data_IF_025360732998
#
_entry.id   IF_025360732998
#
_cell.length_a   1.000
_cell.length_b   1.000
_cell.length_c   1.000
_cell.angle_alpha   90.00
_cell.angle_beta   90.00
_cell.angle_gamma   90.00
#
_symmetry.space_group_name_H-M   'P 1'
#
loop_
_entity.id
_entity.type
_entity.pdbx_description
1 polymer ?
#
# COMPACT_ATOMS: atom_id res chain seq x y z
N UNK A 1 43.18 41.92 -10.43
CA UNK A 1 42.71 40.95 -9.85
C UNK A 1 41.50 40.65 -8.85
N UNK A 2 40.90 42.29 -8.76
CA UNK A 2 39.53 42.56 -7.94
C UNK A 2 38.45 41.23 -8.56
N UNK A 3 37.97 41.32 -9.66
CA UNK A 3 37.40 40.71 -10.79
C UNK A 3 37.65 39.11 -10.30
N UNK A 4 38.80 38.46 -10.67
CA UNK A 4 39.26 37.30 -10.39
C UNK A 4 38.81 36.25 -8.47
N UNK A 5 38.88 37.68 -7.75
CA UNK A 5 38.24 37.38 -6.36
C UNK A 5 36.89 37.10 -6.43
N UNK A 6 36.47 38.46 -7.37
CA UNK A 6 34.80 38.03 -7.22
C UNK A 6 34.10 36.58 -7.98
N UNK A 7 34.30 36.41 -8.95
CA UNK A 7 34.57 35.57 -9.79
C UNK A 7 34.85 34.31 -9.19
N UNK A 8 35.75 33.26 -8.23
CA UNK A 8 36.26 32.16 -7.47
C UNK A 8 35.33 32.53 -6.28
N UNK A 9 35.00 33.62 -5.60
CA UNK A 9 33.98 33.74 -4.37
C UNK A 9 32.64 33.09 -5.32
N UNK A 10 32.05 33.65 -6.30
CA UNK A 10 30.71 33.41 -6.88
C UNK A 10 31.08 32.01 -7.33
N UNK A 11 31.90 31.13 -7.63
CA UNK A 11 32.12 30.04 -8.34
C UNK A 11 31.89 28.95 -6.87
N UNK A 12 32.68 29.11 -5.62
CA UNK A 12 32.98 28.57 -3.96
C UNK A 12 31.48 28.62 -3.94
N UNK A 13 30.78 29.69 -3.77
CA UNK A 13 29.12 30.16 -2.96
C UNK A 13 28.48 29.20 -3.95
N UNK A 14 28.52 28.89 -5.60
CA UNK A 14 27.47 28.41 -5.73
C UNK A 14 27.82 26.71 -6.09
N UNK A 15 28.86 26.77 -6.22
CA UNK A 15 29.24 24.70 -5.52
C UNK A 15 29.13 24.43 -4.28
N UNK A 16 29.08 25.63 -3.49
CA UNK A 16 28.25 24.98 -2.42
C UNK A 16 27.11 24.80 -2.26
N UNK A 17 26.25 25.79 -2.69
CA UNK A 17 24.79 25.73 -3.42
C UNK A 17 24.44 24.24 -4.19
N UNK A 18 25.16 23.88 -4.57
CA UNK A 18 24.88 23.09 -5.58
C UNK A 18 25.25 21.27 -4.66
N UNK A 19 26.17 21.51 -3.75
CA UNK A 19 26.59 20.51 -2.88
C UNK A 19 25.33 20.09 -2.22
N UNK A 20 24.01 20.39 -1.89
CA UNK A 20 23.16 19.69 -0.74
C UNK A 20 21.90 19.62 -1.67
N UNK A 21 22.11 18.81 -2.17
CA UNK A 21 21.06 17.60 -2.50
C UNK A 21 21.34 16.60 -1.39
N UNK A 22 19.75 17.21 -0.84
CA UNK A 22 19.55 16.13 0.44
C UNK A 22 18.70 15.15 0.09
N UNK A 23 18.96 13.80 -0.51
CA UNK A 23 18.65 12.64 -0.75
C UNK A 23 18.29 12.21 0.29
N UNK A 24 16.97 12.39 0.93
CA UNK A 24 16.21 11.36 1.95
C UNK A 24 16.06 10.33 1.68
N UNK A 25 16.63 9.53 3.05
CA UNK A 25 16.81 7.78 2.84
C UNK A 25 15.03 7.28 2.51
N UNK A 26 15.27 6.22 1.88
CA UNK A 26 13.55 6.01 2.03
C UNK A 26 14.31 3.97 2.20
N UNK A 27 12.98 3.36 2.21
CA UNK A 27 13.09 1.67 2.04
C UNK A 27 13.48 1.33 0.95
N UNK A 28 14.35 0.30 0.79
CA UNK A 28 14.93 -0.47 -0.46
C UNK A 28 14.10 -1.60 -1.13
N UNK A 29 13.73 -1.25 -2.32
CA UNK A 29 12.45 -2.44 -2.63
C UNK A 29 12.90 -2.61 -4.44
N UNK A 30 12.72 -3.14 -4.96
CA UNK A 30 12.56 -4.25 -6.46
C UNK A 30 11.27 -4.12 -6.46
N UNK A 31 11.31 -3.51 -8.46
CA UNK A 31 10.06 -3.51 -8.70
C UNK A 31 9.46 -5.33 -9.54
N UNK A 32 8.87 -5.95 -9.22
CA UNK A 32 8.80 -6.98 -9.98
C UNK A 32 8.18 -7.17 -10.98
N UNK A 33 6.86 -6.22 -11.19
CA UNK A 33 6.07 -6.26 -11.96
C UNK A 33 5.65 -4.42 -12.26
N UNK A 34 5.18 -4.36 -13.03
CA UNK A 34 4.86 -2.97 -13.36
C UNK A 34 3.74 -2.87 -14.32
N UNK A 35 3.12 -1.99 -14.16
CA UNK A 35 1.33 -2.01 -15.00
C UNK A 35 1.15 0.01 -15.34
N UNK A 36 0.44 0.12 -15.96
CA UNK A 36 0.63 1.65 -16.56
C UNK A 36 -0.23 2.21 -15.17
N UNK A 37 -0.92 1.50 -14.21
CA UNK A 37 -1.82 2.39 -12.91
C UNK A 37 -1.10 1.80 -11.74
N UNK A 38 -0.19 0.54 -11.43
CA UNK A 38 0.21 -0.26 -10.26
C UNK A 38 1.19 -0.45 -10.50
N UNK A 39 2.73 -1.25 -9.51
CA UNK A 39 3.59 -1.75 -9.55
C UNK A 39 3.43 -2.29 -8.00
N UNK A 40 3.81 -4.08 -8.56
CA UNK A 40 4.01 -5.06 -7.18
C UNK A 40 5.94 -4.50 -6.97
N UNK A 41 5.95 -4.36 -5.49
CA UNK A 41 7.12 -4.03 -5.29
C UNK A 41 7.79 -5.01 -4.03
N UNK A 42 8.51 -5.73 -3.95
CA UNK A 42 9.16 -6.26 -3.15
C UNK A 42 9.83 -5.75 -2.14
N UNK A 43 9.60 -5.04 -0.97
CA UNK A 43 10.69 -4.74 0.51
C UNK A 43 12.02 -5.56 0.77
N UNK A 44 13.07 -4.97 0.99
CA UNK A 44 13.92 -5.67 2.28
C UNK A 44 13.05 -5.55 3.76
N UNK A 45 13.89 -6.53 4.69
CA UNK A 45 13.18 -6.01 5.80
C UNK A 45 13.78 -4.86 6.38
N UNK A 46 12.59 -3.97 7.19
CA UNK A 46 13.08 -2.97 8.01
C UNK A 46 12.76 -2.84 9.04
N UNK A 47 13.12 -1.82 9.42
CA UNK A 47 12.90 -1.06 11.25
C UNK A 47 12.17 0.06 10.95
N UNK A 48 10.35 0.34 11.25
CA UNK A 48 10.15 1.56 11.61
C UNK A 48 9.56 2.10 12.77
N UNK A 49 9.47 3.34 13.32
CA UNK A 49 8.76 3.69 14.58
C UNK A 49 7.39 3.89 13.99
N UNK A 50 6.44 3.67 15.12
CA UNK A 50 5.01 3.35 14.88
C UNK A 50 4.44 4.37 15.92
N UNK A 51 3.65 5.06 15.76
CA UNK A 51 2.77 5.88 16.42
C UNK A 51 1.31 5.65 15.92
N UNK A 52 0.93 4.46 17.42
CA UNK A 52 -1.07 4.29 16.80
C UNK A 52 -1.93 5.31 17.48
N UNK A 53 -2.77 5.34 16.48
CA UNK A 53 -3.79 6.68 16.61
C UNK A 53 -5.27 6.24 16.90
N UNK A 54 -5.56 6.46 17.81
CA UNK A 54 -7.63 6.22 17.64
C UNK A 54 -8.23 7.36 17.23
N UNK A 55 -8.24 7.40 16.06
CA UNK A 55 -9.49 8.35 14.95
C UNK A 55 -9.87 7.81 13.95
N UNK A 56 -10.78 8.24 13.98
CA UNK A 56 -11.58 7.88 12.56
C UNK A 56 -10.87 8.49 10.79
N UNK A 57 -10.54 10.07 11.20
CA UNK A 57 -10.15 10.68 10.22
C UNK A 57 -9.10 10.05 9.57
N UNK A 58 -8.58 9.60 8.60
CA UNK A 58 -7.24 9.43 7.79
C UNK A 58 -6.37 10.30 8.27
N UNK A 59 -6.52 11.66 7.83
CA UNK A 59 -6.07 13.22 7.69
C UNK A 59 -5.54 13.20 9.08
N UNK A 60 -6.46 13.22 10.09
CA UNK A 60 -6.02 13.76 11.36
C UNK A 60 -5.05 12.93 12.49
N UNK A 61 -5.65 11.79 11.89
CA UNK A 61 -4.72 10.41 12.51
C UNK A 61 -3.46 10.68 12.13
N UNK A 62 -3.05 11.05 11.03
CA UNK A 62 -1.69 11.16 10.26
C UNK A 62 -0.98 12.17 10.62
N UNK A 63 -1.76 13.56 10.49
CA UNK A 63 -1.29 14.53 11.41
C UNK A 63 -0.86 14.36 12.95
N UNK A 64 -1.56 13.54 13.65
CA UNK A 64 -1.48 13.48 15.33
C UNK A 64 -0.29 12.03 15.07
N UNK A 65 -0.39 11.54 14.52
CA UNK A 65 0.66 10.34 14.85
C UNK A 65 2.00 10.95 14.16
N UNK A 66 2.29 11.99 13.54
CA UNK A 66 3.50 12.33 12.52
C UNK A 66 4.09 13.49 13.82
N UNK A 67 3.10 13.70 14.20
CA UNK A 67 3.50 14.82 14.71
C UNK A 67 4.12 14.24 16.16
N UNK A 68 4.25 13.52 16.93
CA UNK A 68 4.87 12.42 17.97
C UNK A 68 6.16 11.75 17.07
N UNK A 69 6.16 11.56 15.97
CA UNK A 69 7.00 11.10 15.62
C UNK A 69 8.03 12.28 15.23
N UNK A 70 7.86 13.42 14.80
CA UNK A 70 8.25 14.38 14.72
C UNK A 70 9.32 14.72 15.87
N UNK A 71 8.37 14.82 17.08
CA UNK A 71 9.23 15.01 18.44
C UNK A 71 10.28 14.51 18.69
N UNK A 72 10.07 12.77 18.32
CA UNK A 72 10.90 11.87 18.54
C UNK A 72 12.27 12.43 17.86
N UNK A 73 12.23 12.15 16.49
CA UNK A 73 13.16 12.55 15.30
C UNK A 73 13.71 13.55 15.68
N UNK A 74 12.96 14.85 16.31
CA UNK A 74 13.89 16.17 17.33
C UNK A 74 14.98 15.85 18.19
N UNK A 75 14.52 14.74 19.24
CA UNK A 75 15.62 14.54 19.95
C UNK A 75 14.58 13.61 21.39
N UNK A 76 13.12 14.06 21.51
CA UNK A 76 12.44 13.24 22.24
C UNK A 76 12.55 12.06 22.40
N UNK A 77 13.78 11.33 22.59
CA UNK A 77 14.11 9.88 22.87
C UNK A 77 15.47 9.79 24.11
N UNK A 78 15.90 8.73 24.31
CA UNK A 78 16.28 8.67 25.27
C UNK A 78 17.82 9.35 25.63
N UNK A 79 18.64 8.96 24.08
CA UNK A 79 19.93 9.66 23.82
C UNK A 79 19.74 11.20 23.63
N UNK A 80 18.64 11.49 23.48
CA UNK A 80 18.73 12.81 22.45
C UNK A 80 19.13 13.33 21.39
N UNK A 81 18.51 12.13 20.66
CA UNK A 81 19.41 11.69 19.19
C UNK A 81 18.70 12.40 17.97
N UNK A 82 19.41 13.55 17.14
CA UNK A 82 18.40 13.33 15.99
C UNK A 82 18.26 12.63 15.05
N UNK A 83 17.23 12.52 14.37
CA UNK A 83 17.14 11.23 13.51
C UNK A 83 16.76 12.39 11.96
N UNK A 84 17.24 12.10 11.15
CA UNK A 84 17.04 13.05 10.10
C UNK A 84 15.66 11.97 9.38
N UNK A 85 15.01 13.10 8.91
CA UNK A 85 13.80 12.85 7.56
C UNK A 85 14.06 11.89 7.02
N UNK A 86 13.05 10.78 6.75
CA UNK A 86 13.25 9.91 5.65
C UNK A 86 11.77 10.08 4.45
N UNK A 87 11.66 9.27 3.76
CA UNK A 87 10.48 9.36 2.77
C UNK A 87 10.18 7.99 2.48
N UNK A 88 8.84 7.53 2.73
CA UNK A 88 7.81 7.92 3.13
C UNK A 88 7.41 7.77 4.19
N UNK A 89 6.35 8.74 4.86
CA UNK A 89 5.77 8.45 5.97
C UNK A 89 4.57 7.57 5.48
N UNK A 90 4.23 6.66 6.35
CA UNK A 90 3.20 5.81 6.18
C UNK A 90 1.70 5.66 7.16
N UNK A 91 0.68 5.29 6.42
CA UNK A 91 -0.05 5.54 7.38
C UNK A 91 -1.67 4.21 7.30
N UNK A 92 -1.34 3.02 7.97
CA UNK A 92 -2.08 2.21 8.23
C UNK A 92 -3.19 1.97 8.77
N UNK A 93 -3.90 1.52 8.07
CA UNK A 93 -5.36 0.99 8.83
C UNK A 93 -4.79 -0.12 9.73
N UNK A 94 -5.75 -0.35 11.33
CA UNK A 94 -5.45 -1.02 11.87
C UNK A 94 -7.10 -1.95 11.71
N UNK A 95 -6.96 -3.00 11.12
CA UNK A 95 -8.30 -3.89 10.82
C UNK A 95 -8.78 -4.52 12.42
N UNK A 96 -9.84 -4.51 12.84
CA UNK A 96 -11.07 -4.45 13.40
C UNK A 96 -12.42 -4.78 12.95
N UNK A 97 -13.23 -5.48 13.34
CA UNK A 97 -14.49 -6.06 12.09
C UNK A 97 -15.14 -5.25 11.11
N UNK A 98 -14.93 -5.38 10.02
CA UNK A 98 -16.06 -5.26 9.13
C UNK A 98 -15.48 -4.40 7.94
N UNK A 99 -15.91 -4.57 6.37
CA UNK A 99 -15.16 -4.79 5.34
C UNK A 99 -14.40 -3.37 4.92
N UNK A 100 -14.54 -2.25 5.88
CA UNK A 100 -13.27 -0.80 5.46
C UNK A 100 -13.60 -0.68 6.53
N UNK A 101 -14.23 -0.35 8.14
CA UNK A 101 -14.13 0.54 9.00
C UNK A 101 -13.32 0.49 10.32
N UNK A 102 -11.82 1.63 9.39
CA UNK A 102 -10.83 1.32 10.57
C UNK A 102 -11.46 2.28 11.88
N UNK A 103 -11.14 2.25 13.08
CA UNK A 103 -11.11 2.72 14.03
C UNK A 103 -9.99 3.27 14.37
N UNK A 104 -9.25 2.82 14.17
CA UNK A 104 -7.68 3.14 14.37
C UNK A 104 -6.51 3.45 13.66
N UNK A 105 -5.49 4.07 13.25
CA UNK A 105 -4.50 3.83 12.31
C UNK A 105 -3.27 3.91 13.01
N UNK A 106 -2.33 3.28 12.48
CA UNK A 106 -0.55 3.64 12.60
C UNK A 106 -0.08 4.08 11.96
N UNK A 107 0.99 5.15 12.35
CA UNK A 107 1.86 5.94 11.67
C UNK A 107 2.75 5.97 11.46
N UNK A 108 3.25 5.44 10.36
CA UNK A 108 5.12 4.81 10.68
C UNK A 108 5.99 5.89 9.50
N UNK A 109 6.74 5.67 10.37
CA UNK A 109 8.62 6.61 9.72
C UNK A 109 8.91 5.28 9.90
N UNK A 110 9.70 5.71 8.34
CA UNK A 110 11.27 4.37 7.98
C UNK A 110 12.24 5.49 8.76
N UNK A 111 13.01 4.79 9.82
CA UNK A 111 14.20 4.72 10.50
C UNK A 111 15.14 4.60 9.27
N UNK A 112 15.63 6.00 9.43
CA UNK A 112 17.51 5.46 8.39
C UNK A 112 18.59 4.37 8.73
N UNK A 113 19.25 3.45 7.97
CA UNK A 113 20.11 2.84 8.18
C UNK A 113 20.81 2.36 9.19
N UNK A 114 21.51 3.98 9.87
CA UNK A 114 21.47 3.68 10.74
C UNK A 114 21.30 3.39 12.57
N UNK A 115 19.47 3.24 12.03
CA UNK A 115 19.09 2.92 13.64
C UNK A 115 17.96 2.22 13.33
N UNK A 116 18.24 1.41 12.51
CA UNK A 116 17.59 -0.09 11.47
C UNK A 116 17.93 -1.33 13.01
N UNK A 117 19.07 -1.40 13.23
CA UNK A 117 19.33 -2.34 14.25
C UNK A 117 19.29 -2.17 15.30
N UNK A 118 19.33 -0.87 15.85
CA UNK A 118 19.42 -0.29 17.41
C UNK A 118 18.73 0.99 17.37
N UNK A 119 17.29 1.09 17.37
CA UNK A 119 16.11 2.59 17.45
C UNK A 119 16.65 3.31 18.69
N UNK A 120 17.15 4.48 18.81
CA UNK A 120 16.90 5.05 19.81
C UNK A 120 15.17 4.71 20.78
N UNK A 121 15.20 4.55 21.93
CA UNK A 121 14.53 3.96 22.91
C UNK A 121 13.37 5.76 22.61
N UNK A 122 11.87 5.68 22.59
CA UNK A 122 11.54 6.94 21.91
C UNK A 122 10.93 6.87 23.89
N UNK A 123 10.53 8.55 24.30
CA UNK A 123 10.23 8.54 25.47
C UNK A 123 8.79 8.03 25.73
N UNK A 124 8.26 7.73 27.08
CA UNK A 124 7.08 7.22 27.51
C UNK A 124 5.87 7.80 26.98
N UNK A 125 5.99 9.34 27.26
CA UNK A 125 4.45 10.10 26.66
C UNK A 125 4.36 10.03 25.18
N UNK A 126 5.22 9.97 24.38
CA UNK A 126 5.07 9.43 23.22
C UNK A 126 4.28 8.51 22.65
N UNK A 127 4.06 7.63 23.35
CA UNK A 127 3.54 6.25 23.18
C UNK A 127 3.91 5.98 21.60
N UNK A 128 5.04 5.58 21.50
CA UNK A 128 5.76 5.11 19.84
C UNK A 128 6.62 3.53 20.42
N UNK A 129 6.43 2.70 19.03
CA UNK A 129 6.85 1.27 19.26
C UNK A 129 7.66 1.07 18.07
N UNK A 130 8.84 0.79 17.73
CA UNK A 130 9.52 -0.04 16.77
C UNK A 130 8.67 -0.71 15.90
N UNK A 131 8.76 -1.38 14.95
CA UNK A 131 7.99 -2.47 14.38
C UNK A 131 8.94 -3.04 13.53
N UNK A 132 9.17 -3.98 13.27
CA UNK A 132 9.76 -4.99 12.52
C UNK A 132 8.71 -5.45 11.10
N UNK A 133 8.91 -4.66 10.21
CA UNK A 133 8.67 -5.54 8.46
C UNK A 133 9.58 -6.13 7.77
N UNK A 134 9.38 -7.87 7.94
CA UNK A 134 9.93 -8.62 6.99
C UNK A 134 9.82 -8.02 5.43
N UNK A 135 10.92 -8.87 4.82
CA UNK A 135 11.17 -8.95 3.58
C UNK A 135 9.50 -9.03 2.95
N UNK A 136 8.95 -8.16 2.06
CA UNK A 136 7.26 -8.51 2.06
C UNK A 136 6.91 -7.98 0.81
N UNK A 137 6.60 -8.65 0.06
CA UNK A 137 5.75 -8.03 -1.17
C UNK A 137 4.70 -7.27 -1.34
N UNK A 138 4.12 -5.68 -1.87
CA UNK A 138 3.27 -5.19 -1.44
C UNK A 138 2.83 -4.20 -3.21
N UNK A 139 1.63 -4.69 -3.37
CA UNK A 139 1.04 -3.67 -5.00
C UNK A 139 0.78 -1.80 -4.40
N UNK A 140 1.48 -1.48 -5.16
CA UNK A 140 1.67 0.30 -5.01
C UNK A 140 0.91 1.03 -5.91
N UNK A 141 -0.51 1.79 -5.85
CA UNK A 141 -1.08 2.49 -6.75
C UNK A 141 -0.44 4.12 -6.30
N UNK A 142 0.04 4.80 -7.76
CA UNK A 142 0.16 5.99 -7.48
C UNK A 142 -0.78 7.25 -7.76
N UNK A 143 -0.72 7.99 -7.29
CA UNK A 143 -1.81 9.04 -7.98
C UNK A 143 -1.68 10.44 -7.68
N UNK A 144 -2.01 11.12 -8.08
CA UNK A 144 -1.91 12.39 -8.04
C UNK A 144 -2.23 13.69 -7.08
N UNK A 145 -2.01 14.69 -6.21
CA UNK A 145 -2.54 15.36 -5.28
C UNK A 145 -2.77 14.57 -3.60
N UNK A 146 -3.07 15.00 -2.90
CA UNK A 146 -2.88 14.82 -1.43
C UNK A 146 -3.55 13.83 -0.88
N UNK A 147 -3.27 12.91 -0.51
CA UNK A 147 -3.93 11.48 0.24
C UNK A 147 -4.85 12.55 1.35
N UNK A 148 -6.16 12.64 1.34
CA UNK A 148 -7.11 12.32 2.73
C UNK A 148 -8.03 11.36 2.70
N UNK A 149 -9.04 11.68 3.81
CA UNK A 149 -10.75 11.16 3.95
C UNK A 149 -10.96 10.74 2.93
N UNK A 150 -11.50 11.43 1.77
CA UNK A 150 -12.41 11.65 0.71
C UNK A 150 -11.58 10.78 -0.51
N UNK A 151 -10.28 10.44 -0.67
CA UNK A 151 -9.57 9.90 -1.76
C UNK A 151 -9.24 8.55 -1.16
N UNK A 152 -8.39 8.31 -0.36
CA UNK A 152 -7.83 6.70 -0.15
C UNK A 152 -8.31 5.91 -0.30
N UNK A 153 -9.52 5.59 0.44
CA UNK A 153 -10.80 4.25 -0.19
C UNK A 153 -10.48 4.15 -1.51
N UNK A 154 -11.08 5.35 -2.40
CA UNK A 154 -11.28 5.34 -3.60
C UNK A 154 -9.66 5.01 -4.34
N UNK A 155 -8.87 5.51 -4.24
CA UNK A 155 -7.86 4.91 -4.71
C UNK A 155 -7.44 3.48 -3.92
N UNK A 156 -7.44 2.47 -3.11
CA UNK A 156 -7.74 1.68 -2.53
C UNK A 156 -8.28 0.88 -3.31
N UNK A 157 -9.79 0.92 -3.48
CA UNK A 157 -10.91 0.11 -4.44
C UNK A 157 -10.56 0.58 -5.64
N UNK A 158 -9.81 1.09 -5.87
CA UNK A 158 -9.23 1.17 -7.91
C UNK A 158 -7.66 0.39 -7.80
N UNK A 159 -7.22 0.00 -7.16
CA UNK A 159 -5.97 -0.59 -7.00
C UNK A 159 -6.86 -2.21 -6.82
N UNK A 160 -7.39 -2.39 -5.80
CA UNK A 160 -8.06 -3.47 -5.75
C UNK A 160 -8.48 -4.09 -7.20
N UNK A 161 -9.53 -3.13 -7.96
CA UNK A 161 -10.24 -3.66 -8.90
C UNK A 161 -8.73 -3.89 -9.78
N UNK A 162 -7.62 -3.40 -10.24
CA UNK A 162 -6.56 -3.39 -10.90
C UNK A 162 -6.03 -4.35 -10.55
N UNK A 163 -6.04 -4.99 -9.71
CA UNK A 163 -5.40 -6.58 -8.92
C UNK A 163 -6.23 -7.23 -9.48
N UNK A 164 -7.76 -7.15 -9.19
CA UNK A 164 -8.73 -8.28 -10.14
C UNK A 164 -9.24 -8.73 -11.02
N UNK A 165 -8.47 -8.46 -12.13
CA UNK A 165 -8.72 -8.08 -13.36
C UNK A 165 -7.63 -9.29 -13.99
N UNK A 166 -7.78 -10.32 -14.06
CA UNK A 166 -7.29 -11.11 -15.38
C UNK A 166 -7.38 -10.08 -17.00
N UNK A 167 -6.24 -10.19 -17.03
CA UNK A 167 -6.27 -8.75 -18.64
C UNK A 167 -6.05 -9.46 -19.98
N UNK A 168 -5.89 -11.29 -19.44
CA UNK A 168 -5.88 -11.75 -20.90
C UNK A 168 -6.15 -13.50 -20.46
N UNK A 169 -6.62 -14.29 -21.69
CA UNK A 169 -7.11 -15.59 -20.92
C UNK A 169 -5.81 -16.30 -20.19
N UNK A 170 -4.48 -16.16 -20.39
CA UNK A 170 -3.00 -16.41 -20.30
C UNK A 170 -3.35 -15.95 -19.08
N UNK A 171 -3.08 -15.34 -18.29
CA UNK A 171 -3.62 -15.00 -16.75
C UNK A 171 -4.48 -15.48 -15.97
N UNK A 172 -5.40 -15.22 -17.05
CA UNK A 172 -6.81 -16.09 -15.96
C UNK A 172 -6.49 -17.31 -15.89
N UNK A 173 -6.11 -18.29 -16.48
CA UNK A 173 -5.53 -19.36 -16.50
C UNK A 173 -4.66 -20.09 -15.44
N UNK A 174 -3.59 -18.71 -15.58
CA UNK A 174 -2.55 -18.84 -14.25
C UNK A 174 -2.88 -18.66 -13.09
N UNK A 175 -4.03 -18.13 -12.80
CA UNK A 175 -4.67 -17.61 -11.81
C UNK A 175 -5.45 -18.88 -11.21
N UNK A 176 -6.38 -19.05 -12.27
CA UNK A 176 -7.33 -20.41 -11.87
C UNK A 176 -6.21 -21.90 -11.11
N UNK A 177 -4.90 -22.23 -11.96
CA UNK A 177 -3.90 -22.79 -11.64
C UNK A 177 -3.67 -22.54 -10.61
N UNK A 178 -3.45 -21.77 -9.69
CA UNK A 178 -2.75 -21.42 -8.33
C UNK A 178 -4.06 -21.32 -7.54
N UNK A 179 -5.30 -21.08 -8.00
CA UNK A 179 -6.73 -21.27 -6.73
C UNK A 179 -6.73 -22.61 -6.63
N UNK A 180 -6.62 -24.28 -7.96
CA UNK A 180 -7.18 -25.07 -7.50
C UNK A 180 -6.19 -26.05 -7.16
N UNK A 181 -4.49 -25.72 -6.83
CA UNK A 181 -3.49 -25.96 -6.67
C UNK A 181 -3.34 -25.57 -4.90
N UNK A 182 -4.49 -24.62 -4.70
CA UNK A 182 -4.54 -24.57 -3.19
C UNK A 182 -5.86 -24.90 -2.52
N UNK A 183 -6.84 -25.17 -3.44
CA UNK A 183 -7.97 -25.94 -3.17
C UNK A 183 -7.51 -27.21 -2.92
N UNK A 184 -6.57 -28.07 -3.82
CA UNK A 184 -5.98 -29.56 -3.60
C UNK A 184 -5.21 -29.73 -2.38
N UNK A 185 -4.37 -28.60 -2.30
CA UNK A 185 -3.92 -28.79 -0.85
C UNK A 185 -4.86 -28.44 0.37
N UNK A 186 -6.06 -27.81 0.58
CA UNK A 186 -6.87 -27.77 1.43
C UNK A 186 -7.60 -28.85 1.65
N UNK A 187 -7.69 -30.05 0.69
CA UNK A 187 -8.90 -30.81 0.27
C UNK A 187 -10.52 -30.34 0.40
N UNK A 188 -10.25 -29.04 -0.69
CA UNK A 188 -11.38 -28.71 -1.31
C UNK A 188 -11.93 -29.46 -2.11
N UNK A 189 -12.64 -29.68 -2.79
CA UNK A 189 -13.53 -29.69 -4.15
C UNK A 189 -14.66 -29.08 -4.47
N UNK A 190 -14.28 -28.40 -5.70
CA UNK A 190 -14.97 -28.00 -6.48
C UNK A 190 -16.40 -28.78 -6.74
N UNK A 191 -17.66 -28.49 -7.29
CA UNK A 191 -18.66 -29.42 -7.34
C UNK A 191 -19.04 -29.06 -9.03
N UNK A 192 -18.58 -29.98 -9.70
CA UNK A 192 -18.72 -29.80 -11.36
C UNK A 192 -19.98 -29.10 -11.57
N UNK A 193 -21.21 -30.15 -11.25
CA UNK A 193 -22.53 -29.30 -11.82
C UNK A 193 -22.78 -27.92 -10.88
N UNK A 194 -21.96 -26.98 -10.21
CA UNK A 194 -21.92 -26.11 -10.32
C UNK A 194 -21.02 -25.48 -10.63
N UNK A 195 -19.65 -25.71 -11.22
CA UNK A 195 -18.80 -24.43 -11.33
C UNK A 195 -18.85 -24.34 -13.27
N UNK A 196 -18.86 -23.31 -13.64
CA UNK A 196 -19.01 -22.54 -15.17
C UNK A 196 -17.83 -22.06 -15.21
N UNK A 197 -16.88 -22.55 -16.61
CA UNK A 197 -15.85 -22.04 -15.93
C UNK A 197 -15.91 -21.38 -17.73
N UNK A 198 -15.24 -20.47 -18.32
CA UNK A 198 -14.60 -20.25 -19.82
C UNK A 198 -16.13 -20.00 -20.60
N UNK A 199 -17.29 -19.24 -19.94
CA UNK A 199 -18.90 -19.14 -20.46
C UNK A 199 -18.95 -17.63 -20.44
N UNK A 200 -19.89 -17.36 -21.17
CA UNK A 200 -20.17 -15.92 -21.61
C UNK A 200 -21.07 -15.90 -21.15
N UNK A 201 -22.31 -16.72 -20.10
CA UNK A 201 -23.37 -17.06 -19.90
C UNK A 201 -23.13 -17.93 -18.51
N UNK A 202 -23.74 -17.41 -17.69
CA UNK A 202 -23.79 -18.46 -16.34
C UNK A 202 -25.25 -18.12 -15.21
N UNK A 203 -25.97 -19.92 -15.21
CA UNK A 203 -27.02 -19.70 -14.23
C UNK A 203 -26.80 -19.48 -12.83
N UNK A 204 -27.99 -18.51 -12.64
CA UNK A 204 -28.05 -18.10 -11.28
C UNK A 204 -28.78 -18.11 -10.45
N UNK A 205 -29.88 -18.96 -9.75
CA UNK A 205 -30.93 -18.68 -9.40
C UNK A 205 -32.32 -19.04 -10.26
N UNK A 206 -31.69 -19.78 -11.40
CA UNK A 206 -32.79 -20.25 -11.96
C UNK A 206 -33.35 -19.11 -13.39
N UNK A 207 -32.00 -18.49 -13.29
CA UNK A 207 -31.62 -17.12 -14.60
C UNK A 207 -30.65 -17.73 -15.25
N UNK A 208 -30.62 -16.78 -16.19
CA UNK A 208 -28.46 -16.70 -17.08
C UNK A 208 -28.38 -14.96 -17.00
N UNK A 209 -27.19 -15.12 -16.11
CA UNK A 209 -26.75 -13.42 -16.47
C UNK A 209 -25.85 -13.77 -17.56
N UNK A 210 -25.68 -12.49 -18.07
CA UNK A 210 -24.59 -12.48 -19.70
C UNK A 210 -24.20 -11.20 -19.85
N UNK A 211 -23.45 -10.90 -20.27
CA UNK A 211 -22.99 -9.40 -20.54
C UNK A 211 -24.10 -8.62 -20.85
N UNK A 212 -25.35 -9.06 -21.74
CA UNK A 212 -26.57 -8.24 -22.50
C UNK A 212 -27.62 -8.04 -20.89
N UNK A 213 -26.78 -8.38 -20.16
CA UNK A 213 -28.38 -8.44 -18.70
C UNK A 213 -28.57 -10.22 -18.19
N UNK A 214 -29.78 -9.88 -17.44
CA UNK A 214 -30.27 -11.25 -17.29
C UNK A 214 -31.40 -11.62 -18.24
N UNK A 215 -31.36 -12.75 -18.02
CA UNK A 215 -32.29 -13.93 -19.33
C UNK A 215 -33.38 -14.68 -18.20
N UNK A 216 -34.65 -14.86 -18.31
CA UNK A 216 -34.77 -16.07 -17.84
C UNK A 216 -34.65 -17.59 -18.36
N UNK A 217 -34.80 -18.55 -18.30
CA UNK A 217 -34.47 -19.99 -18.37
C UNK A 217 -35.68 -19.59 -19.78
N UNK A 218 -34.77 -20.37 -21.10
CA UNK A 218 -35.95 -20.35 -22.34
C UNK A 218 -36.85 -22.01 -21.75
N UNK A 219 -35.90 -22.49 -21.24
CA UNK A 219 -37.19 -23.88 -20.95
C UNK A 219 -38.19 -23.68 -19.93
N UNK A 220 -38.15 -22.57 -19.04
CA UNK A 220 -39.41 -22.47 -18.20
C UNK A 220 -40.24 -21.22 -19.18
N UNK A 221 -39.48 -20.79 -19.92
CA UNK A 221 -40.44 -19.87 -21.18
C UNK A 221 -41.29 -20.65 -21.50
N UNK A 222 -40.64 -21.76 -22.56
CA UNK A 222 -41.51 -22.60 -23.50
C UNK A 222 -42.61 -23.66 -22.52
N UNK A 223 -42.67 -23.42 -21.30
CA UNK A 223 -43.31 -24.42 -20.09
C UNK A 223 -44.55 -23.39 -20.41
N UNK A 224 -44.90 -21.97 -20.08
CA UNK A 224 -45.97 -21.26 -20.15
C UNK A 224 -46.69 -21.16 -21.42
N UNK A 225 -46.07 -21.34 -22.20
CA UNK A 225 -46.77 -21.17 -23.23
C UNK A 225 -47.28 -22.57 -24.35
N UNK A 226 -46.95 -23.64 -23.24
CA UNK A 226 -48.00 -24.63 -23.99
C UNK A 226 -49.33 -25.00 -23.32
#
# INVERSE_FOLDING_TARGET
MEKAWKLMVVIWVTVYLVTVTMASESPKYSVIHSESDFEIRVYKESTWMSAPVDHLSFRQATKLGFHRLFQYIQGANLNSSRILMTKPVLTSIVPEAGPLHSSAYLVNFYLPVKFQGTPPLPLPELDLKPISWPSHCVAVRKFSGFAGDSNVVTEADKLATSLGRSRNISDHLQHLEEVFKLMQQNLMAAKDNKCMVDTDKVEYLGHFISAKGVEADPKKISSISS
#
